data_IF_800484362681
#
_entry.id   IF_800484362681
#
_cell.length_a   1.000
_cell.length_b   1.000
_cell.length_c   1.000
_cell.angle_alpha   90.00
_cell.angle_beta   90.00
_cell.angle_gamma   90.00
#
_symmetry.space_group_name_H-M   'P 1'
#
loop_
_entity.id
_entity.type
_entity.pdbx_description
1 polymer ?
#
# COMPACT_ATOMS: atom_id res chain seq x y z
N UNK A 1 28.00 -9.99 6.77
CA UNK A 1 28.37 -10.92 5.51
C UNK A 1 26.05 -10.46 5.38
N UNK A 2 26.31 -9.40 4.19
CA UNK A 2 24.58 -9.04 3.17
C UNK A 2 24.33 -9.99 2.71
N UNK A 3 22.91 -10.03 2.89
CA UNK A 3 22.41 -10.78 1.92
C UNK A 3 22.37 -10.35 0.62
N UNK A 4 22.65 -10.56 -0.65
CA UNK A 4 22.72 -10.13 -2.20
C UNK A 4 21.60 -10.35 -2.55
N UNK A 5 20.97 -9.44 -3.27
CA UNK A 5 19.41 -9.10 -4.09
C UNK A 5 19.30 -10.44 -4.81
N UNK A 6 20.00 -11.21 -5.52
CA UNK A 6 19.74 -12.67 -6.19
C UNK A 6 19.59 -13.60 -5.16
N UNK A 7 20.29 -13.39 -4.06
CA UNK A 7 20.33 -14.57 -2.74
C UNK A 7 18.39 -14.37 -1.99
N UNK A 8 18.28 -13.47 -2.25
CA UNK A 8 17.32 -12.65 -1.16
C UNK A 8 15.85 -13.12 -2.49
N UNK A 9 15.90 -12.92 -3.54
CA UNK A 9 14.98 -13.60 -4.76
C UNK A 9 14.62 -14.58 -4.71
N UNK A 10 15.73 -15.64 -4.52
CA UNK A 10 15.62 -16.76 -4.78
C UNK A 10 15.25 -17.82 -3.76
N UNK A 11 15.17 -17.31 -2.83
CA UNK A 11 14.95 -17.61 -1.38
C UNK A 11 13.45 -18.29 -1.52
N UNK A 12 12.95 -19.36 -1.71
CA UNK A 12 11.77 -19.65 -1.92
C UNK A 12 10.31 -19.25 -0.34
N UNK A 13 11.17 -19.21 0.64
CA UNK A 13 10.42 -19.13 1.87
C UNK A 13 10.37 -17.92 2.19
N UNK A 14 10.87 -16.71 0.95
CA UNK A 14 11.18 -15.36 1.29
C UNK A 14 9.32 -14.61 1.81
N UNK A 15 9.12 -13.98 2.64
CA UNK A 15 7.99 -13.44 3.23
C UNK A 15 8.04 -11.76 3.30
N UNK A 16 8.66 -11.56 2.26
CA UNK A 16 8.74 -10.34 1.42
C UNK A 16 7.71 -9.96 0.19
N UNK A 17 7.57 -11.34 -0.53
CA UNK A 17 7.29 -11.86 -1.89
C UNK A 17 5.55 -11.76 -1.47
N UNK A 18 4.87 -11.32 -2.51
CA UNK A 18 3.44 -10.91 -2.15
C UNK A 18 2.72 -10.77 -0.30
N UNK A 19 3.49 -9.54 0.03
CA UNK A 19 3.74 -9.32 1.70
C UNK A 19 2.68 -8.64 1.57
N UNK A 20 2.13 -7.59 1.00
CA UNK A 20 0.69 -6.99 0.99
C UNK A 20 -0.35 -7.70 1.42
N UNK A 21 -0.45 -8.51 0.28
CA UNK A 21 -1.83 -9.24 0.06
C UNK A 21 -1.73 -10.71 1.11
N UNK A 22 -0.64 -10.80 1.38
CA UNK A 22 -0.83 -12.34 2.84
C UNK A 22 -1.00 -11.33 3.97
N UNK A 23 -0.28 -10.13 3.98
CA UNK A 23 -1.10 -8.55 5.19
C UNK A 23 -2.29 -8.72 5.67
N UNK A 24 -2.98 -8.24 4.81
CA UNK A 24 -4.42 -7.98 4.48
C UNK A 24 -5.03 -9.36 4.27
N UNK A 25 -5.04 -10.23 3.93
CA UNK A 25 -6.25 -11.64 3.63
C UNK A 25 -6.64 -12.11 4.81
N UNK A 26 -7.05 -13.15 4.54
CA UNK A 26 -7.81 -13.77 5.47
C UNK A 26 -6.88 -15.40 5.01
N UNK A 27 -5.89 -15.90 6.18
CA UNK A 27 -5.13 -17.34 5.85
C UNK A 27 -5.76 -17.82 6.27
N UNK A 28 -7.13 -18.37 6.87
CA UNK A 28 -7.16 -19.31 7.09
C UNK A 28 -7.88 -20.03 6.06
N UNK A 29 -8.30 -19.13 5.30
CA UNK A 29 -9.06 -19.91 3.74
C UNK A 29 -8.46 -20.43 2.89
N UNK A 30 -7.15 -20.20 3.45
CA UNK A 30 -6.07 -21.22 2.56
C UNK A 30 -4.96 -21.72 3.41
N UNK A 31 -5.25 -22.38 4.01
CA UNK A 31 -4.85 -23.63 5.48
C UNK A 31 -3.68 -22.90 5.59
N UNK A 32 -3.77 -21.85 6.24
CA UNK A 32 -2.66 -20.48 6.59
C UNK A 32 -1.91 -20.89 6.02
N UNK A 33 -0.40 -21.68 6.04
CA UNK A 33 1.04 -21.31 5.49
C UNK A 33 1.04 -23.37 5.11
N UNK A 34 -0.31 -23.95 5.05
CA UNK A 34 0.21 -25.23 4.63
C UNK A 34 -0.08 -24.81 2.87
N UNK A 35 1.04 -24.44 1.93
CA UNK A 35 0.98 -23.80 0.43
C UNK A 35 0.46 -25.48 0.08
N UNK A 36 0.66 -26.98 0.37
CA UNK A 36 0.51 -28.10 -0.28
C UNK A 36 -0.90 -28.57 -0.26
N UNK A 37 -2.19 -27.43 0.77
CA UNK A 37 -3.53 -27.84 0.71
C UNK A 37 -4.07 -27.71 -0.37
N UNK A 38 -4.05 -26.93 -1.33
CA UNK A 38 -4.50 -26.60 -2.67
C UNK A 38 -3.43 -26.34 -4.05
N UNK A 39 -3.93 -25.93 -5.12
CA UNK A 39 -3.39 -25.44 -5.90
C UNK A 39 -2.74 -23.62 -5.95
N UNK A 40 -1.63 -23.67 -6.49
CA UNK A 40 -1.15 -22.15 -6.32
C UNK A 40 -2.21 -21.03 -6.81
N UNK A 41 -2.37 -21.75 -7.95
CA UNK A 41 -3.55 -20.07 -8.96
C UNK A 41 -4.64 -20.34 -8.00
N UNK A 42 -5.71 -21.22 -7.12
CA UNK A 42 -6.34 -21.73 -6.31
C UNK A 42 -6.49 -20.54 -5.34
N UNK A 43 -5.43 -20.67 -4.13
CA UNK A 43 -5.00 -19.93 -3.18
C UNK A 43 -4.64 -18.66 -3.43
N UNK A 44 -3.92 -17.83 -4.45
CA UNK A 44 -3.67 -17.06 -4.78
C UNK A 44 -5.00 -16.29 -5.25
N UNK A 45 -5.95 -16.83 -5.64
CA UNK A 45 -7.14 -15.85 -6.59
C UNK A 45 -7.55 -15.92 -4.83
N UNK A 46 -7.98 -16.69 -3.72
CA UNK A 46 -8.23 -16.31 -2.67
C UNK A 46 -7.83 -15.09 -1.88
N UNK A 47 -6.51 -15.63 -1.88
CA UNK A 47 -5.77 -14.40 -0.90
C UNK A 47 -5.75 -13.17 -1.45
N UNK A 48 -6.31 -13.14 -2.98
CA UNK A 48 -5.85 -11.51 -3.30
C UNK A 48 -7.74 -11.15 -3.08
N UNK A 49 -8.92 -12.06 -3.53
CA UNK A 49 -9.85 -11.45 -3.03
C UNK A 49 -10.12 -11.17 -1.67
N UNK A 50 -9.83 -12.01 -0.58
CA UNK A 50 -9.68 -11.42 1.04
C UNK A 50 -9.02 -10.38 1.28
N UNK A 51 -7.56 -10.18 0.57
CA UNK A 51 -6.86 -8.82 0.69
C UNK A 51 -8.18 -7.53 0.32
N UNK A 52 -8.32 -7.90 -1.13
CA UNK A 52 -9.35 -6.61 -1.93
C UNK A 52 -10.78 -6.59 -0.88
N UNK A 53 -10.87 -7.49 -0.56
CA UNK A 53 -12.75 -7.29 0.52
C UNK A 53 -12.15 -6.69 1.46
N UNK A 54 -11.19 -6.73 2.40
CA UNK A 54 -10.43 -6.42 3.99
C UNK A 54 -10.32 -5.16 3.84
N UNK A 55 -9.23 -4.80 3.16
CA UNK A 55 -8.89 -3.21 2.39
C UNK A 55 -10.23 -2.67 2.01
N UNK A 56 -10.70 -2.83 1.41
CA UNK A 56 -12.16 -2.09 1.16
C UNK A 56 -12.95 -1.81 2.79
N UNK A 57 -12.88 -2.89 3.96
CA UNK A 57 -13.93 -2.97 4.74
C UNK A 57 -13.23 -1.97 5.94
N UNK A 58 -11.49 -2.02 5.95
CA UNK A 58 -10.76 -1.30 6.62
C UNK A 58 -11.50 0.66 6.71
N UNK A 59 -11.47 1.03 8.00
CA UNK A 59 -12.49 2.61 7.93
C UNK A 59 -11.51 3.51 7.49
N UNK A 60 -10.07 3.09 7.57
CA UNK A 60 -8.82 4.52 6.74
C UNK A 60 -7.78 3.18 6.28
N UNK A 61 -7.10 3.72 5.25
CA UNK A 61 -6.07 3.25 4.71
C UNK A 61 -5.29 4.18 3.68
N UNK A 62 -4.35 4.17 3.81
CA UNK A 62 -2.85 5.23 3.21
C UNK A 62 -2.00 4.66 2.17
N UNK A 63 -1.30 5.83 1.17
CA UNK A 63 -0.84 5.42 0.32
C UNK A 63 0.34 6.17 0.50
N UNK A 64 1.64 5.22 0.57
CA UNK A 64 2.86 6.21 0.91
C UNK A 64 3.26 7.36 -0.39
N UNK A 65 2.53 6.91 -1.68
CA UNK A 65 3.02 8.63 -2.53
C UNK A 65 1.84 9.26 -2.38
N UNK A 66 0.82 9.51 -1.79
CA UNK A 66 -0.33 10.36 -1.30
C UNK A 66 -0.46 10.83 -0.06
N UNK A 67 0.74 11.27 0.50
CA UNK A 67 0.56 11.64 2.16
C UNK A 67 -0.62 12.69 2.37
N UNK A 68 -0.41 14.05 1.71
CA UNK A 68 -1.51 14.96 1.83
C UNK A 68 -3.13 14.18 1.15
N UNK A 69 -3.39 13.98 0.78
CA UNK A 69 -4.75 12.83 0.50
C UNK A 69 -4.69 11.89 1.56
N UNK A 70 -4.09 11.34 2.24
CA UNK A 70 -4.31 10.39 3.23
C UNK A 70 -4.40 11.14 4.62
N UNK A 71 -3.62 12.14 4.68
CA UNK A 71 -3.51 12.83 5.71
C UNK A 71 -5.27 13.46 6.09
N UNK A 72 -5.72 13.96 4.80
CA UNK A 72 -7.00 14.78 4.22
C UNK A 72 -8.38 13.50 5.27
N UNK A 73 -7.99 12.25 4.33
CA UNK A 73 -9.20 11.46 4.58
C UNK A 73 -9.20 10.63 5.92
N UNK A 74 -8.00 10.80 6.92
CA UNK A 74 -8.17 10.20 7.83
C UNK A 74 -8.67 11.27 8.93
N UNK A 75 -7.75 12.43 8.76
CA UNK A 75 -9.08 13.43 9.61
C UNK A 75 -10.28 13.72 9.07
N UNK A 76 -10.74 13.18 7.94
CA UNK A 76 -12.30 13.29 7.69
C UNK A 76 -13.18 12.19 8.14
N UNK A 77 -12.42 10.99 8.00
CA UNK A 77 -12.93 9.81 8.50
C UNK A 77 -13.11 9.35 10.05
N UNK A 78 -12.28 10.26 10.64
CA UNK A 78 -11.92 10.24 11.90
C UNK A 78 -12.58 11.53 13.01
N UNK A 79 -13.21 12.57 12.08
CA UNK A 79 -13.57 13.77 12.74
C UNK A 79 -12.28 14.41 13.52
N UNK A 80 -11.20 13.88 13.10
CA UNK A 80 -9.96 14.45 13.67
C UNK A 80 -8.93 15.39 12.91
N UNK A 81 -8.14 16.38 13.70
CA UNK A 81 -7.20 16.94 13.15
C UNK A 81 -5.44 16.63 13.33
N UNK A 82 -4.49 16.77 12.65
CA UNK A 82 -3.10 16.26 13.01
C UNK A 82 -2.35 17.96 13.40
N UNK A 83 -1.70 17.91 13.71
CA UNK A 83 -1.27 19.13 15.05
C UNK A 83 -0.44 19.54 13.82
N UNK A 84 0.58 18.37 13.03
CA UNK A 84 1.53 18.90 11.76
C UNK A 84 0.87 17.99 10.71
N UNK A 85 1.65 18.61 9.44
CA UNK A 85 1.27 17.92 8.14
C UNK A 85 2.03 16.75 8.09
N UNK A 86 1.28 15.58 7.05
CA UNK A 86 1.84 14.89 6.34
C UNK A 86 2.93 15.36 5.77
N UNK A 87 4.04 15.37 5.23
CA UNK A 87 5.15 15.31 4.48
C UNK A 87 5.30 14.48 3.56
N UNK A 88 5.54 15.10 2.35
CA UNK A 88 5.83 13.64 0.81
C UNK A 88 6.92 13.61 0.63
N UNK A 89 7.84 12.63 1.22
CA UNK A 89 8.79 12.38 0.86
C UNK A 89 9.19 11.53 -0.15
N UNK A 90 9.56 12.41 -1.24
CA UNK A 90 9.56 11.47 -3.04
C UNK A 90 11.13 10.99 -2.92
N UNK A 91 12.18 11.02 -1.70
CA UNK A 91 13.28 10.60 -2.07
C UNK A 91 13.44 9.79 -0.90
N UNK A 92 13.26 7.53 -1.18
CA UNK A 92 13.51 6.72 -0.13
C UNK A 92 14.50 6.26 -0.54
N UNK A 93 14.35 5.20 0.41
CA UNK A 93 15.94 4.50 0.04
C UNK A 93 15.54 3.61 -0.83
N UNK A 94 14.31 3.03 -1.45
CA UNK A 94 14.01 2.52 -2.70
C UNK A 94 14.21 3.53 -4.33
N UNK A 95 13.79 4.64 -3.42
CA UNK A 95 14.06 5.65 -4.79
C UNK A 95 15.28 5.71 -5.33
N UNK A 96 16.19 5.68 -4.10
CA UNK A 96 17.94 5.66 -4.51
C UNK A 96 18.16 4.26 -4.92
N UNK A 97 18.08 3.45 -4.67
CA UNK A 97 18.34 2.14 -4.75
C UNK A 97 17.60 1.85 -6.42
N UNK A 98 16.83 2.42 -6.83
CA UNK A 98 16.04 1.58 -8.37
C UNK A 98 16.88 1.81 -9.80
N UNK A 99 17.53 2.77 -9.43
CA UNK A 99 18.90 3.44 -10.81
C UNK A 99 19.69 2.60 -10.30
N UNK A 100 20.07 1.72 -9.35
CA UNK A 100 21.22 0.56 -9.62
C UNK A 100 20.36 -0.69 -9.62
N UNK A 101 19.36 -0.64 -10.15
CA UNK A 101 18.57 -2.12 -10.04
C UNK A 101 18.50 -2.23 -11.67
N UNK A 102 18.41 -3.54 -12.17
CA UNK A 102 18.89 -3.82 -13.62
C UNK A 102 17.46 -3.86 -13.94
N UNK A 103 16.98 -4.07 -15.52
CA UNK A 103 15.25 -3.42 -15.92
C UNK A 103 15.30 -5.83 -15.64
N UNK A 104 15.72 -6.35 -15.90
CA UNK A 104 15.86 -7.67 -15.55
C UNK A 104 15.30 -8.10 -13.92
N UNK A 105 15.56 -7.12 -13.68
CA UNK A 105 15.91 -7.78 -11.95
C UNK A 105 14.48 -7.05 -11.49
N UNK A 106 13.81 -5.51 -11.71
CA UNK A 106 12.17 -4.94 -11.82
C UNK A 106 11.80 -5.64 -12.52
N UNK A 107 11.64 -6.31 -14.00
CA UNK A 107 10.57 -7.28 -13.83
C UNK A 107 10.58 -8.72 -13.24
N UNK A 108 11.61 -9.11 -12.79
CA UNK A 108 11.45 -10.46 -11.71
C UNK A 108 10.80 -9.53 -10.32
N UNK A 109 11.62 -8.52 -9.86
CA UNK A 109 10.32 -8.25 -8.54
C UNK A 109 8.90 -8.38 -8.96
N UNK A 110 8.78 -7.93 -10.28
CA UNK A 110 6.75 -7.59 -11.06
C UNK A 110 6.69 -8.70 -10.61
N UNK A 111 7.37 -10.05 -10.95
CA UNK A 111 6.47 -11.70 -11.30
C UNK A 111 6.50 -12.02 -10.41
N UNK A 112 7.42 -11.43 -8.90
CA UNK A 112 7.35 -12.17 -8.00
C UNK A 112 6.17 -11.40 -7.35
N UNK A 113 5.87 -10.29 -7.33
CA UNK A 113 5.02 -9.60 -6.24
C UNK A 113 3.14 -9.04 -7.28
N UNK A 114 3.24 -10.27 -7.80
CA UNK A 114 1.96 -10.18 -9.13
C UNK A 114 0.81 -9.86 -7.75
N UNK A 115 0.16 -10.67 -7.12
CA UNK A 115 -0.47 -10.06 -6.23
C UNK A 115 -0.58 -9.11 -5.64
N UNK A 116 0.44 -8.58 -5.00
CA UNK A 116 0.67 -6.85 -4.67
C UNK A 116 0.58 -6.11 -5.42
N UNK A 117 1.15 -6.42 -6.76
CA UNK A 117 1.15 -5.26 -7.55
C UNK A 117 -0.73 -5.00 -8.04
N UNK A 118 -1.27 -6.15 -7.85
CA UNK A 118 -2.97 -6.20 -8.02
C UNK A 118 -3.86 -5.77 -7.51
N UNK A 119 -2.93 -5.32 -6.11
CA UNK A 119 -3.99 -5.33 -4.88
C UNK A 119 -3.44 -3.82 -4.40
N UNK A 120 -2.57 -3.83 -4.83
CA UNK A 120 -2.02 -1.81 -4.72
C UNK A 120 -2.27 -1.16 -5.66
N UNK A 121 -2.82 -1.46 -7.65
CA UNK A 121 -3.62 -0.46 -8.61
C UNK A 121 -4.83 -0.81 -7.93
N UNK A 122 -6.10 -1.79 -7.41
CA UNK A 122 -7.00 -1.76 -6.34
C UNK A 122 -7.07 -0.79 -5.45
N UNK A 123 -6.11 -0.82 -4.47
CA UNK A 123 -5.79 0.06 -3.66
C UNK A 123 -5.59 1.39 -3.87
N UNK A 124 -5.17 1.99 -5.17
CA UNK A 124 -5.46 3.25 -5.58
C UNK A 124 -6.60 3.55 -6.10
N UNK A 125 -7.21 2.92 -6.81
CA UNK A 125 -8.54 3.44 -7.10
C UNK A 125 -9.49 3.17 -5.85
N UNK A 126 -9.40 2.72 -5.24
CA UNK A 126 -10.39 3.00 -3.99
C UNK A 126 -10.09 4.18 -3.82
N UNK A 127 -8.53 4.45 -3.04
CA UNK A 127 -8.47 5.78 -2.48
C UNK A 127 -8.52 6.74 -3.19
N UNK A 128 -8.86 6.93 -4.65
CA UNK A 128 -8.84 7.84 -5.02
C UNK A 128 -10.78 8.57 -5.22
N UNK A 129 -11.63 7.13 -5.64
CA UNK A 129 -12.57 7.07 -5.20
C UNK A 129 -13.06 7.85 -3.72
N UNK A 130 -12.59 7.28 -3.00
CA UNK A 130 -12.85 7.75 -1.07
C UNK A 130 -12.56 9.16 -1.00
N UNK A 131 -11.23 10.06 -1.68
CA UNK A 131 -10.93 10.85 -1.94
C UNK A 131 -12.23 11.80 -2.65
N UNK A 132 -12.52 11.78 -3.62
CA UNK A 132 -13.71 12.22 -4.45
C UNK A 132 -15.00 12.28 -3.78
N UNK A 133 -15.20 11.28 -3.19
CA UNK A 133 -16.48 11.10 -1.87
C UNK A 133 -16.06 12.12 -1.19
N UNK A 134 -15.55 12.06 -0.32
CA UNK A 134 -14.92 13.00 1.01
C UNK A 134 -15.28 14.62 0.56
N UNK A 135 -14.77 15.11 -1.12
CA UNK A 135 -14.60 16.06 -1.38
C UNK A 135 -15.90 16.40 -1.90
N UNK A 136 -16.67 15.76 -2.24
CA UNK A 136 -18.10 15.99 -3.21
C UNK A 136 -19.03 16.35 -1.56
N UNK A 137 -19.08 15.64 -0.47
CA UNK A 137 -19.31 15.63 0.94
C UNK A 137 -18.80 17.09 1.82
N UNK A 138 -17.81 17.64 1.39
CA UNK A 138 -17.64 18.68 2.54
C UNK A 138 -17.36 19.98 1.59
N UNK A 139 -18.37 20.75 2.05
CA UNK A 139 -18.86 22.12 2.00
C UNK A 139 -17.46 23.44 2.02
N UNK A 140 -16.75 22.95 2.94
CA UNK A 140 -15.91 23.62 3.24
C UNK A 140 -14.51 23.07 2.76
N UNK A 141 -14.51 21.82 1.68
CA UNK A 141 -13.40 21.24 0.99
C UNK A 141 -11.92 21.97 0.61
N UNK A 142 -11.84 23.42 0.03
CA UNK A 142 -11.10 24.10 -0.68
C UNK A 142 -9.97 24.57 0.68
N UNK A 143 -10.64 25.26 1.68
CA UNK A 143 -10.56 25.39 2.83
C UNK A 143 -9.53 24.36 3.79
N UNK A 144 -10.79 23.11 3.99
CA UNK A 144 -9.62 21.70 5.06
C UNK A 144 -8.70 21.22 4.07
N UNK A 145 -8.39 21.29 2.30
CA UNK A 145 -7.47 20.67 1.99
C UNK A 145 -5.97 21.38 1.52
N UNK A 146 -6.61 23.03 1.85
CA UNK A 146 -5.74 23.83 1.31
C UNK A 146 -5.03 24.08 2.97
N UNK A 147 -5.78 23.77 4.09
CA UNK A 147 -5.05 23.72 5.22
C UNK A 147 -3.74 22.39 5.47
N UNK A 148 -4.23 21.13 5.13
CA UNK A 148 -3.52 19.97 4.56
C UNK A 148 -2.41 20.35 4.02
N UNK A 149 -2.05 21.00 2.73
CA UNK A 149 -1.36 21.62 1.72
C UNK A 149 -0.38 22.24 2.63
N UNK A 150 -0.63 23.67 3.06
CA UNK A 150 0.03 24.53 3.44
C UNK A 150 0.54 24.67 5.11
N UNK A 151 0.56 23.61 5.64
CA UNK A 151 0.74 23.39 6.70
C UNK A 151 2.15 22.85 6.68
N UNK A 152 3.42 23.99 6.12
CA UNK A 152 4.79 23.45 6.84
C UNK A 152 5.35 23.05 8.04
N UNK A 153 6.26 22.19 8.56
CA UNK A 153 6.54 21.91 9.87
C UNK A 153 6.74 23.19 10.22
N UNK A 154 6.03 23.77 11.31
CA UNK A 154 7.16 24.51 12.36
C UNK A 154 8.21 23.87 12.97
N UNK A 155 9.41 23.99 12.95
CA UNK A 155 10.64 23.33 12.82
C UNK A 155 10.81 23.80 14.71
N UNK A 156 10.20 23.07 15.60
CA UNK A 156 10.85 23.17 16.90
C UNK A 156 12.58 22.48 17.43
#
# INVERSE_FOLDING_TARGET
MDVTFAEFVSCRNNLAINRMTRMLADLSLVACYNESAMPRAQRDALLLASAKSNLRKMAFFALCEFQKISQYLFERTFGLRFKQAFVQYNYTRSSLAIAEVSSADLELIDQLNQLDMQLYAFAKDLLMERFERAKSHDPDFEQNFNRVMNNEVAHD
#
